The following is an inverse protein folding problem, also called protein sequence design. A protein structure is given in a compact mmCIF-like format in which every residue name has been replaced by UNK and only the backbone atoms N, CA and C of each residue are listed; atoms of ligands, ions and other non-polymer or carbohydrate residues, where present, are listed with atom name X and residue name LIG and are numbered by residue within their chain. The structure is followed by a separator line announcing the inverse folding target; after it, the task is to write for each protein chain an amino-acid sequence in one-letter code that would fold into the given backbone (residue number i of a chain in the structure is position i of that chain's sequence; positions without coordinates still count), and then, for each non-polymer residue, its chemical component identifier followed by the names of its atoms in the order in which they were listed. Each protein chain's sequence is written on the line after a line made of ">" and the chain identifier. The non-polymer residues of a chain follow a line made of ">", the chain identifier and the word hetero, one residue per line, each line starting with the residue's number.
data_IF_373537985260
#
_entry.id   IF_373537985260
#
_cell.length_a   1.000
_cell.length_b   1.000
_cell.length_c   1.000
_cell.angle_alpha   90.00
_cell.angle_beta   90.00
_cell.angle_gamma   90.00
#
_symmetry.space_group_name_H-M   'P 1'
#
loop_
_entity.id
_entity.type
_entity.pdbx_description
1 polymer ?
#
# COMPACT_ATOMS: atom_id res chain seq x y z
N UNK A 1 -5.87 6.07 11.28
CA UNK A 1 -5.47 5.50 10.41
C UNK A 1 -6.69 5.03 10.03
N UNK A 2 -6.76 4.41 8.73
CA UNK A 2 -8.05 3.95 8.02
C UNK A 2 -8.28 2.58 8.99
N UNK A 3 -9.40 2.42 9.66
CA UNK A 3 -9.55 1.07 9.82
C UNK A 3 -9.93 0.42 9.20
N UNK A 4 -9.32 -0.47 8.78
CA UNK A 4 -9.88 -1.65 8.08
C UNK A 4 -11.10 -2.78 8.84
N UNK A 5 -12.14 -2.20 8.54
CA UNK A 5 -13.29 -3.26 8.98
C UNK A 5 -13.86 -4.19 8.23
N UNK A 6 -12.95 -4.63 7.44
CA UNK A 6 -13.58 -5.36 6.63
C UNK A 6 -13.08 -6.79 6.34
N UNK A 7 -11.31 -6.78 7.21
CA UNK A 7 -10.86 -7.80 7.13
C UNK A 7 -11.60 -9.34 8.51
N UNK A 8 -11.73 -10.64 7.75
CA UNK A 8 -12.49 -11.68 8.86
C UNK A 8 -11.15 -12.53 9.28
N UNK A 9 -11.00 -12.78 10.28
CA UNK A 9 -10.06 -13.72 10.87
C UNK A 9 -10.36 -14.73 9.98
N UNK A 10 -8.99 -15.55 9.65
CA UNK A 10 -9.07 -16.49 9.18
C UNK A 10 -9.13 -16.70 7.80
N UNK A 11 -9.68 -15.40 6.96
CA UNK A 11 -10.13 -15.47 5.49
C UNK A 11 -8.83 -14.61 5.02
N UNK A 12 -8.85 -13.09 5.95
CA UNK A 12 -8.03 -12.43 5.32
C UNK A 12 -7.48 -11.35 5.90
N UNK A 13 -7.23 -12.09 7.38
CA UNK A 13 -6.91 -11.01 8.75
C UNK A 13 -5.23 -11.26 8.25
N UNK A 14 -4.69 -12.41 8.06
CA UNK A 14 -3.17 -12.90 7.85
C UNK A 14 -2.46 -12.37 6.47
N UNK A 15 -3.77 -12.16 5.37
CA UNK A 15 -2.65 -11.38 4.40
C UNK A 15 -2.40 -9.47 4.59
N UNK A 16 -0.93 -9.82 4.63
CA UNK A 16 -0.50 -8.27 4.61
C UNK A 16 -0.19 -8.01 3.10
N UNK A 17 -0.27 -7.17 2.13
CA UNK A 17 -0.52 -6.65 1.08
C UNK A 17 0.89 -5.72 0.98
N UNK A 18 1.48 -5.67 1.79
CA UNK A 18 2.66 -4.61 2.13
C UNK A 18 3.35 -5.78 1.63
N UNK A 19 3.94 -5.20 -0.27
CA UNK A 19 4.55 -5.74 -1.19
C UNK A 19 6.47 -5.49 -0.74
N UNK A 20 6.78 -6.11 0.27
CA UNK A 20 7.90 -5.96 0.72
C UNK A 20 8.98 -7.68 -0.25
N UNK A 21 9.38 -7.08 -1.45
CA UNK A 21 10.06 -7.76 -2.15
C UNK A 21 11.02 -8.55 -1.46
N UNK A 22 11.01 -9.93 -1.86
CA UNK A 22 12.06 -11.30 -1.21
C UNK A 22 13.29 -10.93 -1.65
N UNK A 23 14.34 -11.10 -0.83
CA UNK A 23 15.84 -10.70 -0.38
C UNK A 23 16.62 -11.76 -2.25
N UNK A 24 15.57 -12.84 -1.95
CA UNK A 24 16.08 -13.56 -2.98
C UNK A 24 15.86 -13.24 -4.76
N UNK A 25 15.08 -12.65 -4.69
CA UNK A 25 14.01 -11.95 -6.08
C UNK A 25 15.13 -10.66 -6.28
N UNK A 26 15.25 -10.25 -5.33
CA UNK A 26 15.76 -8.95 -5.49
C UNK A 26 18.26 -9.26 -5.33
N UNK A 27 18.65 -10.63 -5.07
CA UNK A 27 19.49 -11.36 -5.36
C UNK A 27 19.93 -11.38 -6.44
N UNK A 28 18.69 -11.79 -7.09
CA UNK A 28 18.35 -12.42 -8.26
C UNK A 28 18.40 -11.38 -10.06
N UNK A 29 17.66 -10.15 -9.45
CA UNK A 29 17.87 -9.15 -9.90
C UNK A 29 19.12 -8.81 -10.51
N UNK A 30 20.08 -8.33 -9.51
CA UNK A 30 21.06 -8.03 -9.18
C UNK A 30 22.46 -9.38 -10.15
N UNK A 31 22.30 -10.16 -9.82
CA UNK A 31 22.97 -11.02 -11.02
C UNK A 31 22.64 -10.75 -12.13
N UNK A 32 21.70 -10.73 -12.84
CA UNK A 32 21.23 -10.67 -14.21
C UNK A 32 21.68 -9.11 -14.38
N UNK A 33 21.79 -7.99 -13.53
CA UNK A 33 22.76 -6.38 -13.73
C UNK A 33 24.45 -6.86 -14.00
N UNK A 34 24.94 -7.36 -13.04
CA UNK A 34 26.42 -7.88 -13.43
C UNK A 34 26.85 -8.94 -14.10
N UNK A 35 25.61 -9.85 -15.04
CA UNK A 35 25.85 -10.52 -16.01
C UNK A 35 25.76 -9.80 -17.57
N UNK A 36 24.87 -8.61 -17.17
CA UNK A 36 24.70 -8.13 -18.76
C UNK A 36 25.40 -6.67 -18.60
N UNK A 37 26.58 -6.19 -17.86
CA UNK A 37 27.04 -5.44 -17.05
C UNK A 37 26.33 -3.65 -17.33
N UNK A 38 24.92 -3.89 -16.51
CA UNK A 38 23.58 -3.32 -16.56
C UNK A 38 24.33 -2.13 -14.93
N UNK A 39 23.83 -0.55 -14.96
CA UNK A 39 23.99 0.28 -13.88
C UNK A 39 22.76 0.07 -13.35
N UNK A 40 22.71 -0.37 -11.71
CA UNK A 40 22.04 -0.16 -10.99
C UNK A 40 21.87 1.02 -10.50
N UNK A 41 20.56 1.49 -10.44
CA UNK A 41 20.24 2.85 -9.24
C UNK A 41 19.13 2.79 -8.30
N UNK A 42 19.40 3.32 -7.07
CA UNK A 42 18.51 3.11 -6.09
C UNK A 42 17.35 4.48 -6.03
N UNK A 43 16.05 4.45 -5.92
CA UNK A 43 15.64 5.52 -5.88
C UNK A 43 14.31 4.85 -4.60
N UNK A 44 14.54 5.96 -3.42
CA UNK A 44 13.56 5.91 -2.85
C UNK A 44 12.07 7.14 -2.50
N UNK A 45 10.98 6.34 -2.92
CA UNK A 45 9.96 7.28 -3.43
C UNK A 45 9.41 7.74 -1.93
N UNK A 46 9.41 8.62 -1.11
CA UNK A 46 7.92 9.45 -0.29
C UNK A 46 7.05 9.23 -0.44
N UNK A 47 6.30 8.41 0.39
CA UNK A 47 4.69 8.32 0.16
C UNK A 47 4.41 7.61 -0.92
N UNK A 48 5.51 6.34 -1.25
CA UNK A 48 4.77 5.44 -2.43
C UNK A 48 3.63 5.32 -2.55
N UNK A 49 2.87 4.61 -1.68
CA UNK A 49 1.34 4.42 -1.31
C UNK A 49 0.49 5.32 -2.13
N UNK A 50 0.74 6.52 -1.97
CA UNK A 50 -0.26 7.27 -2.39
C UNK A 50 -0.56 7.56 -3.78
N UNK A 51 0.40 6.49 -4.95
CA UNK A 51 0.71 6.83 -5.65
C UNK A 51 -0.06 5.20 -6.16
N UNK A 52 0.05 4.36 -5.71
CA UNK A 52 -1.10 3.17 -6.03
C UNK A 52 -2.50 3.51 -6.17
N UNK A 53 -3.01 2.89 -7.26
CA UNK A 53 -4.17 3.03 -7.97
C UNK A 53 -5.38 2.05 -7.70
N UNK A 54 -6.15 2.90 -6.38
CA UNK A 54 -7.63 2.08 -5.92
C UNK A 54 -8.30 1.07 -6.80
N UNK A 55 -8.13 -0.45 -6.73
CA UNK A 55 -8.81 -1.16 -7.92
C UNK A 55 -10.43 -1.11 -7.34
N UNK A 56 -10.42 -0.82 -5.95
CA UNK A 56 -12.12 -1.00 -5.43
C UNK A 56 -12.44 0.57 -4.70
N UNK A 57 -13.87 0.72 -4.68
CA UNK A 57 -14.15 1.88 -4.17
C UNK A 57 -14.20 1.31 -2.43
N UNK A 58 -13.45 2.42 -1.81
CA UNK A 58 -13.20 2.70 -0.16
C UNK A 58 -13.53 3.90 0.25
N UNK A 59 -14.39 3.38 0.86
CA UNK A 59 -14.77 4.35 1.82
C UNK A 59 -14.28 4.40 3.87
N UNK A 60 -13.99 5.91 4.27
CA UNK A 60 -13.21 5.74 5.34
C UNK A 60 -13.98 6.58 6.61
N UNK A 61 -14.56 6.25 8.02
CA UNK A 61 -14.80 6.95 8.54
C UNK A 61 -13.64 8.55 8.83
N UNK A 62 -14.84 9.54 9.23
CA UNK A 62 -14.30 10.39 9.33
C UNK A 62 -12.93 11.21 10.02
N UNK A 63 -11.86 11.50 9.77
CA UNK A 63 -10.84 11.53 10.64
C UNK A 63 -11.28 12.28 12.16
N UNK A 64 -10.85 11.99 13.34
CA UNK A 64 -10.71 13.06 14.25
C UNK A 64 -10.45 13.88 13.94
N UNK A 65 -11.01 15.76 14.38
CA UNK A 65 -10.93 17.00 14.37
C UNK A 65 -11.30 17.16 12.79
N UNK A 66 -12.32 17.13 12.05
CA UNK A 66 -13.11 17.15 11.19
C UNK A 66 -14.22 17.98 11.88
N UNK A 67 -14.88 18.98 11.78
CA UNK A 67 -16.29 19.08 11.72
C UNK A 67 -17.24 18.78 10.46
N UNK A 68 -17.76 17.29 10.36
CA UNK A 68 -18.42 17.30 9.76
C UNK A 68 -19.72 16.47 10.12
N UNK A 69 -20.85 15.79 9.50
CA UNK A 69 -22.39 15.80 9.46
C UNK A 69 -21.99 14.04 9.51
N UNK A 70 -22.45 13.93 11.40
CA UNK A 70 -22.25 12.31 11.88
C UNK A 70 -22.31 11.12 10.95
N UNK A 71 -23.53 11.45 9.68
CA UNK A 71 -23.85 10.13 8.65
C UNK A 71 -22.91 10.16 7.91
N UNK A 72 -21.79 11.34 7.57
CA UNK A 72 -20.81 11.24 6.31
C UNK A 72 -19.54 10.16 6.30
N UNK A 73 -19.29 9.65 5.25
CA UNK A 73 -18.28 9.06 5.18
C UNK A 73 -17.33 9.71 3.92
N UNK A 74 -15.80 9.45 4.43
CA UNK A 74 -15.16 10.09 3.19
C UNK A 74 -14.91 8.52 2.17
N UNK A 75 -14.59 9.27 0.98
CA UNK A 75 -14.55 8.06 0.03
C UNK A 75 -12.92 8.70 -0.61
N UNK A 76 -12.02 7.23 -0.82
CA UNK A 76 -10.67 7.32 -0.72
C UNK A 76 -10.42 7.66 -2.19
N UNK A 77 -10.10 9.00 -2.83
CA UNK A 77 -9.07 9.20 -3.99
C UNK A 77 -8.00 8.56 -3.95
N UNK A 78 -7.44 8.32 -2.87
CA UNK A 78 -5.99 8.15 -3.37
C UNK A 78 -5.92 6.84 -2.14
N UNK A 79 -5.12 6.12 -2.40
CA UNK A 79 -4.59 4.83 -1.66
C UNK A 79 -3.46 5.50 -0.18
N UNK A 80 -3.89 5.10 0.90
CA UNK A 80 -3.52 5.30 1.84
C UNK A 80 -2.40 4.45 2.69
N UNK A 81 -1.68 4.61 3.00
CA UNK A 81 -0.84 3.34 4.16
C UNK A 81 -1.90 2.74 4.98
N UNK A 82 -1.25 1.59 4.64
CA UNK A 82 -2.48 0.32 5.36
C UNK A 82 -3.33 -0.28 4.76
N UNK A 83 -3.96 0.61 3.94
CA UNK A 83 -4.98 -0.55 2.99
C UNK A 83 -4.49 -1.60 2.28
N UNK A 84 -5.67 -2.38 2.38
CA UNK A 84 -5.31 -3.39 1.68
C UNK A 84 -4.83 -3.87 0.18
#
# INVERSE_FOLDING_TARGET
>A
VARGFTQKYQVDYEETFAPVARISSFRFILSLAIQYNLKVHQMDVKTAFLNGTLKEEIYMRIPQGISCNSNNVCKLNKAIYGLK
#
